data_IF_807887685757
#
_entry.id   IF_807887685757
#
_cell.length_a   1.000
_cell.length_b   1.000
_cell.length_c   1.000
_cell.angle_alpha   90.00
_cell.angle_beta   90.00
_cell.angle_gamma   90.00
#
_symmetry.space_group_name_H-M   'P 1'
#
loop_
_entity.id
_entity.type
_entity.pdbx_description
1 polymer ?
#
# COMPACT_ATOMS: atom_id res chain seq x y z
N UNK A 1 -0.28 -8.14 3.77
CA UNK A 1 -0.75 -8.89 4.90
C UNK A 1 -1.53 -9.48 4.86
N UNK A 2 -2.00 -10.57 5.46
CA UNK A 2 -3.85 -10.93 5.69
C UNK A 2 -4.06 -10.90 7.03
N UNK A 3 -5.43 -9.96 7.41
CA UNK A 3 -5.85 -9.82 8.55
C UNK A 3 -7.48 -10.61 8.92
N UNK A 4 -7.15 -11.07 9.99
CA UNK A 4 -8.49 -12.19 10.56
C UNK A 4 -7.88 -13.64 10.04
N UNK A 5 -6.79 -14.13 10.36
CA UNK A 5 -6.10 -15.69 10.36
C UNK A 5 -7.23 -16.30 11.65
N UNK A 6 -7.22 -17.52 11.25
CA UNK A 6 -8.25 -17.84 12.44
C UNK A 6 -7.52 -18.09 14.05
N UNK A 7 -6.33 -18.18 13.80
CA UNK A 7 -5.55 -17.99 15.13
C UNK A 7 -5.08 -16.18 15.73
N UNK A 8 -5.34 -15.37 15.03
CA UNK A 8 -5.45 -13.99 15.45
C UNK A 8 -6.24 -13.49 16.02
N UNK A 9 -5.66 -13.25 17.55
CA UNK A 9 -5.87 -12.38 18.64
C UNK A 9 -6.40 -11.50 18.54
N UNK A 10 -6.86 -10.63 19.24
CA UNK A 10 -6.53 -9.04 19.73
C UNK A 10 -5.08 -8.47 19.92
N UNK A 11 -4.44 -8.81 20.40
CA UNK A 11 -3.20 -8.83 21.03
C UNK A 11 -2.65 -9.17 19.63
N UNK A 12 -2.59 -10.16 19.03
CA UNK A 12 -1.96 -10.59 17.52
C UNK A 12 -1.82 -8.88 16.75
N UNK A 13 -3.39 -9.19 16.44
CA UNK A 13 -3.83 -7.57 15.53
C UNK A 13 -3.26 -6.65 16.01
N UNK A 14 -3.20 -6.27 17.13
CA UNK A 14 -2.43 -4.84 17.71
C UNK A 14 -0.87 -4.86 17.59
N UNK A 15 0.20 -6.21 17.70
CA UNK A 15 1.01 -6.37 17.50
C UNK A 15 1.16 -5.59 16.13
N UNK A 16 1.10 -6.37 14.80
CA UNK A 16 1.05 -6.20 13.36
C UNK A 16 0.84 -4.78 13.57
N UNK A 17 -0.35 -3.99 13.71
CA UNK A 17 -0.30 -2.56 13.64
C UNK A 17 0.29 -2.03 14.02
N UNK A 18 0.84 -2.15 15.71
CA UNK A 18 2.09 -1.32 15.92
C UNK A 18 3.02 -1.05 14.99
N UNK A 19 3.76 -2.67 14.81
CA UNK A 19 5.05 -3.16 13.81
C UNK A 19 4.94 -2.27 12.36
N UNK A 20 3.61 -2.27 11.89
CA UNK A 20 3.73 -1.22 10.23
C UNK A 20 3.79 0.20 10.55
N UNK A 21 3.05 0.76 12.11
CA UNK A 21 3.38 1.96 12.42
C UNK A 21 4.61 2.60 13.13
N UNK A 22 5.25 1.91 14.15
CA UNK A 22 6.70 2.02 14.57
C UNK A 22 7.80 2.47 13.49
N UNK A 23 7.82 1.07 12.10
CA UNK A 23 8.62 1.14 10.98
C UNK A 23 8.32 1.63 9.87
N UNK A 24 6.68 2.83 10.19
CA UNK A 24 6.85 3.77 9.00
C UNK A 24 6.67 2.89 7.82
N UNK A 25 5.70 1.60 7.57
CA UNK A 25 5.26 0.57 6.77
C UNK A 25 4.37 1.17 5.65
N UNK A 26 4.56 1.92 4.48
CA UNK A 26 4.08 3.15 3.51
C UNK A 26 2.86 2.36 2.67
N UNK A 27 3.75 1.39 2.28
CA UNK A 27 3.12 0.61 1.03
C UNK A 27 2.63 -0.98 0.96
N UNK A 28 1.04 -0.75 1.76
CA UNK A 28 0.20 -2.32 2.17
C UNK A 28 -0.48 -2.74 1.04
N UNK A 29 -0.36 -3.97 1.09
CA UNK A 29 -1.67 -4.85 0.36
C UNK A 29 -2.08 -5.65 1.56
N UNK A 30 -3.13 -5.41 1.78
CA UNK A 30 -4.23 -5.75 2.80
C UNK A 30 -5.17 -6.37 2.36
N UNK A 31 -5.34 -8.08 2.83
CA UNK A 31 -6.24 -9.12 2.05
C UNK A 31 -7.08 -9.18 3.45
N UNK A 32 -8.53 -9.15 3.56
CA UNK A 32 -8.73 -10.25 4.56
C UNK A 32 -9.11 -11.47 4.33
N UNK A 33 -8.79 -12.39 5.86
CA UNK A 33 -8.68 -13.76 5.42
C UNK A 33 -9.68 -14.54 4.42
N UNK A 34 -9.95 -15.70 3.95
CA UNK A 34 -10.70 -15.90 3.17
C UNK A 34 -10.12 -17.53 3.01
N UNK A 35 -10.69 -18.66 3.86
CA UNK A 35 -10.33 -20.07 3.87
C UNK A 35 -10.45 -20.48 1.90
N UNK A 36 -9.48 -21.39 2.14
CA UNK A 36 -9.14 -22.32 1.18
C UNK A 36 -9.70 -23.25 1.14
N UNK A 37 -10.07 -24.23 -0.05
CA UNK A 37 -10.51 -25.45 0.10
C UNK A 37 -9.28 -26.48 0.30
N UNK A 38 -9.06 -27.30 1.30
CA UNK A 38 -8.27 -28.38 1.57
C UNK A 38 -7.04 -27.59 2.13
N UNK A 39 -7.00 -26.68 2.70
CA UNK A 39 -6.33 -26.42 3.64
C UNK A 39 -6.46 -26.38 5.07
N UNK A 40 -5.20 -26.68 5.94
CA UNK A 40 -5.87 -26.45 7.23
C UNK A 40 -5.80 -25.57 7.97
N UNK A 41 -5.58 -24.38 7.58
CA UNK A 41 -6.48 -22.98 7.84
C UNK A 41 -8.12 -23.28 7.80
N UNK A 42 -8.72 -23.56 6.31
CA UNK A 42 -9.98 -23.70 6.45
C UNK A 42 -10.26 -24.74 7.36
N UNK A 43 -10.29 -25.72 8.38
CA UNK A 43 -10.81 -26.65 8.93
C UNK A 43 -10.63 -26.19 10.30
N UNK A 44 -10.00 -24.81 10.97
CA UNK A 44 -9.84 -23.99 12.09
C UNK A 44 -11.47 -23.66 12.02
N UNK A 45 -11.32 -22.72 13.39
CA UNK A 45 -12.58 -22.22 13.61
C UNK A 45 -12.21 -20.81 13.38
N UNK A 46 -13.28 -20.19 12.59
CA UNK A 46 -12.79 -19.04 11.89
C UNK A 46 -13.97 -17.83 12.52
N UNK A 47 -12.58 -16.71 12.20
CA UNK A 47 -12.97 -15.51 12.91
C UNK A 47 -14.16 -15.07 12.41
N UNK A 48 -15.20 -14.14 13.04
CA UNK A 48 -15.96 -13.80 12.88
C UNK A 48 -15.94 -12.57 11.32
N UNK A 49 -16.70 -12.89 10.48
CA UNK A 49 -16.52 -12.05 8.94
C UNK A 49 -16.32 -10.48 9.22
N UNK A 50 -17.57 -9.86 10.55
CA UNK A 50 -17.15 -8.31 10.73
C UNK A 50 -15.88 -8.45 11.70
N UNK A 51 -15.36 -8.79 11.94
CA UNK A 51 -14.01 -8.85 12.88
C UNK A 51 -12.87 -8.86 11.48
N UNK A 52 -12.85 -9.72 10.81
CA UNK A 52 -11.92 -9.82 9.78
C UNK A 52 -11.89 -8.41 9.08
N UNK A 53 -13.26 -8.31 8.33
CA UNK A 53 -13.51 -7.00 7.17
C UNK A 53 -13.01 -5.51 8.23
N UNK A 54 -13.34 -5.57 9.67
CA UNK A 54 -12.99 -4.34 10.65
C UNK A 54 -11.47 -4.04 10.67
N UNK A 55 -10.84 -4.91 11.39
CA UNK A 55 -8.99 -5.23 10.88
C UNK A 55 -8.63 -5.15 9.58
N UNK A 56 -9.03 -5.66 8.51
CA UNK A 56 -8.50 -5.34 7.60
C UNK A 56 -8.88 -3.57 6.97
N UNK A 57 -9.66 -2.43 7.31
CA UNK A 57 -10.21 -1.97 7.05
C UNK A 57 -9.07 -0.57 8.28
N UNK A 58 -8.66 -1.43 9.19
CA UNK A 58 -8.32 -0.24 10.20
C UNK A 58 -6.32 -0.03 9.32
N UNK A 59 -6.04 -1.51 9.20
CA UNK A 59 -4.90 -1.36 8.43
C UNK A 59 -4.45 -0.72 7.48
N UNK A 60 -5.60 -0.61 6.56
CA UNK A 60 -5.88 -0.01 4.86
C UNK A 60 -5.66 1.53 5.21
N UNK A 61 -6.71 2.01 6.37
CA UNK A 61 -6.30 3.47 7.11
C UNK A 61 -5.11 3.94 7.73
N UNK A 62 -4.36 2.59 8.42
CA UNK A 62 -3.02 2.83 8.51
C UNK A 62 -2.16 3.19 7.27
N UNK A 63 -2.22 2.50 6.66
CA UNK A 63 -1.85 2.28 5.34
C UNK A 63 -1.43 3.78 4.49
N UNK A 64 -2.78 3.95 4.61
CA UNK A 64 -2.83 5.55 3.80
C UNK A 64 -2.65 6.85 4.62
N UNK A 65 -2.35 6.34 5.85
CA UNK A 65 -2.08 7.76 6.31
C UNK A 65 -0.19 7.48 6.87
N UNK A 66 0.18 6.76 6.61
CA UNK A 66 1.39 6.79 6.69
C UNK A 66 2.04 7.14 5.28
N UNK A 67 1.56 6.53 4.08
CA UNK A 67 1.83 6.75 2.73
C UNK A 67 1.94 8.59 2.44
N UNK A 68 0.29 8.80 3.23
CA UNK A 68 0.61 10.11 3.35
C UNK A 68 1.10 11.26 3.95
N UNK A 69 1.76 10.45 5.01
CA UNK A 69 3.29 11.35 5.52
C UNK A 69 4.24 11.26 4.86
N UNK A 70 4.67 9.93 4.39
CA UNK A 70 5.79 9.63 3.34
C UNK A 70 5.55 10.68 1.95
N UNK A 71 4.61 10.85 1.53
CA UNK A 71 4.45 12.43 0.50
C UNK A 71 4.61 13.30 1.02
N UNK A 72 4.24 13.97 2.11
CA UNK A 72 4.35 15.29 3.09
C UNK A 72 5.48 15.79 3.14
N UNK A 73 6.52 14.59 3.16
CA UNK A 73 7.93 14.56 3.96
C UNK A 73 9.26 14.36 2.59
N UNK A 74 8.12 14.29 1.57
CA UNK A 74 8.93 14.79 0.09
C UNK A 74 9.23 15.90 -0.08
N UNK A 75 10.46 16.47 -0.01
CA UNK A 75 11.05 17.53 -0.28
C UNK A 75 12.41 17.76 -1.45
N UNK A 76 12.88 16.84 -1.93
CA UNK A 76 13.74 16.71 -2.88
C UNK A 76 12.61 16.46 -4.70
N UNK A 77 13.80 16.80 -5.24
CA UNK A 77 13.30 16.55 -6.60
C UNK A 77 13.13 14.99 -6.98
N UNK A 78 12.50 15.02 -7.53
CA UNK A 78 12.01 13.33 -8.10
C UNK A 78 12.52 12.80 -9.34
N UNK A 79 12.79 11.55 -9.32
CA UNK A 79 13.83 10.56 -10.44
C UNK A 79 12.61 9.86 -10.98
N UNK A 80 11.58 10.29 -12.00
CA UNK A 80 10.46 9.47 -11.68
C UNK A 80 10.59 8.42 -13.57
N UNK A 81 10.38 7.18 -13.22
CA UNK A 81 10.94 6.56 -14.45
C UNK A 81 9.43 6.11 -15.22
N UNK A 82 8.99 6.71 -16.24
CA UNK A 82 7.79 6.59 -16.91
C UNK A 82 7.95 5.20 -17.51
N UNK A 83 6.33 4.96 -17.29
CA UNK A 83 5.96 3.41 -17.46
C UNK A 83 4.73 3.72 -18.15
N UNK A 84 4.04 4.66 -18.26
CA UNK A 84 2.48 4.48 -19.25
C UNK A 84 2.68 5.75 -19.95
N UNK A 85 2.39 6.25 -21.14
CA UNK A 85 1.87 7.06 -21.46
C UNK A 85 0.28 7.22 -22.38
N UNK A 86 0.10 8.17 -21.81
CA UNK A 86 -1.87 8.64 -22.07
C UNK A 86 -1.59 9.54 -23.08
N UNK A 87 -2.76 10.31 -23.25
CA UNK A 87 -2.57 11.04 -24.43
C UNK A 87 -2.94 12.84 -24.35
N UNK A 88 -2.91 12.97 -22.28
CA UNK A 88 -2.60 13.94 -22.01
C UNK A 88 -2.03 14.08 -20.60
N UNK A 89 -1.32 13.04 -20.49
CA UNK A 89 -0.38 12.65 -19.73
C UNK A 89 0.82 11.33 -19.39
N UNK A 90 1.57 11.89 -19.19
CA UNK A 90 2.76 10.67 -18.47
C UNK A 90 2.60 10.29 -17.51
N UNK A 91 2.66 8.93 -16.84
CA UNK A 91 2.71 8.35 -15.70
C UNK A 91 4.21 7.23 -15.37
N UNK A 92 4.29 7.27 -13.88
CA UNK A 92 5.61 6.50 -13.49
C UNK A 92 5.83 6.69 -12.06
N UNK A 93 6.44 5.76 -11.75
CA UNK A 93 7.23 5.99 -10.53
C UNK A 93 8.28 6.24 -10.25
N UNK A 94 8.38 7.09 -8.77
CA UNK A 94 9.60 7.25 -8.06
C UNK A 94 10.66 6.58 -7.70
N UNK A 95 11.13 6.95 -6.76
CA UNK A 95 12.57 6.18 -6.22
C UNK A 95 12.06 5.34 -4.77
N UNK A 96 10.61 6.16 -3.77
CA UNK A 96 9.76 5.57 -2.88
C UNK A 96 8.51 4.90 -3.73
N UNK A 97 8.48 4.73 -4.80
CA UNK A 97 7.40 3.96 -4.70
C UNK A 97 6.09 4.53 -5.16
N UNK A 98 6.15 6.20 -5.25
CA UNK A 98 5.24 6.80 -5.28
C UNK A 98 4.53 6.90 -7.13
N UNK A 99 3.51 6.91 -7.40
CA UNK A 99 3.14 7.16 -8.65
C UNK A 99 2.94 8.77 -8.77
N UNK A 100 3.14 9.18 -9.69
CA UNK A 100 3.30 10.60 -10.47
C UNK A 100 2.52 10.55 -11.68
N UNK A 101 1.71 11.44 -11.91
CA UNK A 101 1.13 12.04 -13.21
C UNK A 101 1.92 12.99 -13.59
N UNK A 102 2.26 13.68 -14.46
CA UNK A 102 3.07 14.83 -15.65
C UNK A 102 2.30 15.39 -16.90
N UNK A 103 1.93 16.38 -17.16
CA UNK A 103 1.82 16.88 -17.64
C UNK A 103 2.69 16.40 -19.46
N UNK A 104 2.23 15.91 -20.67
CA UNK A 104 2.48 15.01 -20.98
C UNK A 104 3.76 16.26 -22.38
N UNK A 105 4.72 15.58 -22.12
CA UNK A 105 6.17 16.84 -22.20
C UNK A 105 6.84 15.46 -23.40
N UNK A 106 6.76 15.38 -24.62
CA UNK A 106 7.21 14.65 -24.97
C UNK A 106 8.49 13.94 -24.94
N UNK A 107 8.07 12.47 -24.01
CA UNK A 107 8.85 11.48 -23.30
C UNK A 107 8.42 10.42 -23.94
N UNK A 108 9.65 9.47 -23.59
CA UNK A 108 9.31 8.12 -24.22
C UNK A 108 9.37 7.56 -23.16
N UNK A 109 8.56 6.01 -23.23
CA UNK A 109 8.53 4.88 -22.09
C UNK A 109 10.29 4.18 -21.46
N UNK A 110 10.33 3.79 -20.42
CA UNK A 110 11.68 3.92 -19.97
C UNK A 110 12.14 4.88 -19.62
N UNK A 111 12.03 6.13 -19.85
CA UNK A 111 12.79 7.61 -19.64
C UNK A 111 12.53 8.01 -18.22
N UNK A 112 13.93 8.33 -17.81
CA UNK A 112 14.08 8.80 -16.12
C UNK A 112 13.50 10.42 -16.73
N UNK A 113 12.74 11.15 -15.93
CA UNK A 113 12.37 12.62 -15.84
C UNK A 113 12.49 12.91 -14.56
N UNK A 114 13.31 13.99 -13.88
CA UNK A 114 13.63 14.26 -12.79
C UNK A 114 12.37 16.15 -12.71
N UNK A 115 11.31 16.06 -11.51
CA UNK A 115 10.39 16.74 -11.09
C UNK A 115 10.72 17.05 -9.96
N UNK A 116 10.18 18.41 -9.65
CA UNK A 116 9.58 18.84 -8.49
C UNK A 116 8.53 18.46 -7.71
N UNK A 117 8.23 17.81 -6.35
CA UNK A 117 7.34 17.54 -5.67
C UNK A 117 5.98 18.47 -6.09
N UNK A 118 5.33 17.99 -7.01
CA UNK A 118 3.80 18.06 -7.24
C UNK A 118 2.78 17.16 -7.17
N UNK A 119 1.75 17.24 -5.59
CA UNK A 119 0.80 15.86 -5.51
C UNK A 119 -0.14 16.83 -5.83
#
# INVERSE_FOLDING_TARGET
IIAGFPTENEKMFQNTYNLLQDNQISHLHIFPFSPKKNTPAARMPQLEKPIIKKRAQDLRLLGDNLLSLVKKNLIDDRKILIEELNTHHISGYDQNYIKHQIPMIGMSLGEIVTTECSF
#
